data_IF_047872283161
#
_entry.id   IF_047872283161
#
_cell.length_a   1.000
_cell.length_b   1.000
_cell.length_c   1.000
_cell.angle_alpha   90.00
_cell.angle_beta   90.00
_cell.angle_gamma   90.00
#
_symmetry.space_group_name_H-M   'P 1'
#
loop_
_entity.id
_entity.type
_entity.pdbx_description
1 polymer ?
#
# COMPACT_ATOMS: atom_id res chain seq x y z
N UNK A 1 -7.58 -11.85 -1.16
CA UNK A 1 -6.36 -11.98 0.46
C UNK A 1 -6.24 -10.90 1.31
N UNK A 2 -6.31 -9.89 1.11
CA UNK A 2 -6.51 -8.74 1.71
C UNK A 2 -7.19 -8.97 2.91
N UNK A 3 -9.07 -9.06 2.23
CA UNK A 3 -9.89 -9.15 2.79
C UNK A 3 -9.84 -9.72 4.23
N UNK A 4 -9.41 -11.21 4.15
CA UNK A 4 -8.88 -12.28 5.06
C UNK A 4 -8.18 -12.10 6.12
N UNK A 5 -6.95 -11.49 5.57
CA UNK A 5 -6.06 -10.66 6.95
C UNK A 5 -6.56 -9.90 7.50
N UNK A 6 -7.62 -8.80 6.98
CA UNK A 6 -8.59 -7.88 7.80
C UNK A 6 -9.33 -8.44 8.70
N UNK A 7 -10.24 -9.40 8.21
CA UNK A 7 -10.37 -10.60 9.28
C UNK A 7 -9.84 -10.91 10.43
N UNK A 8 -8.94 -11.71 10.23
CA UNK A 8 -8.31 -12.94 11.27
C UNK A 8 -7.46 -12.27 12.28
N UNK A 9 -6.94 -11.04 11.85
CA UNK A 9 -6.02 -9.96 12.76
C UNK A 9 -6.63 -9.02 12.84
N UNK A 10 -7.93 -8.74 12.86
CA UNK A 10 -8.58 -7.34 13.08
C UNK A 10 -8.66 -6.87 14.72
N UNK A 11 -8.82 -7.93 15.47
CA UNK A 11 -8.96 -7.79 17.05
C UNK A 11 -7.67 -7.52 17.65
N UNK A 12 -6.61 -8.03 16.94
CA UNK A 12 -4.93 -8.38 17.49
C UNK A 12 -4.81 -6.96 17.23
N UNK A 13 -4.36 -6.18 16.43
CA UNK A 13 -3.93 -5.54 16.19
C UNK A 13 -4.21 -3.77 16.09
N UNK A 14 -3.71 -2.60 16.30
CA UNK A 14 -4.37 -1.37 16.97
C UNK A 14 -4.17 -0.56 15.43
N UNK A 15 -3.75 -1.13 14.23
CA UNK A 15 -3.55 -0.28 12.99
C UNK A 15 -3.51 -1.50 11.73
N UNK A 16 -3.97 -1.02 10.91
CA UNK A 16 -3.39 -1.56 9.60
C UNK A 16 -2.93 -0.51 8.87
N UNK A 17 -1.82 -0.30 8.44
CA UNK A 17 -1.20 0.63 7.36
C UNK A 17 -0.76 -0.02 6.23
N UNK A 18 -1.85 0.39 5.30
CA UNK A 18 -1.92 -0.64 3.96
C UNK A 18 -1.40 0.80 2.95
N UNK A 19 -0.35 0.30 2.44
CA UNK A 19 0.46 0.94 1.19
C UNK A 19 0.28 0.21 -0.10
N UNK A 20 -0.22 1.16 -1.16
CA UNK A 20 -0.75 0.67 -2.19
C UNK A 20 -0.17 1.57 -3.42
N UNK A 21 0.80 1.00 -4.42
CA UNK A 21 1.18 2.01 -5.11
C UNK A 21 0.67 2.02 -6.96
N UNK A 22 0.50 2.96 -7.43
CA UNK A 22 0.42 3.38 -8.70
C UNK A 22 1.02 2.53 -10.14
N UNK A 23 2.39 1.74 -9.97
CA UNK A 23 2.96 0.51 -10.57
C UNK A 23 2.63 -0.75 -9.85
N UNK A 24 3.13 -1.54 -11.05
CA UNK A 24 3.52 -3.29 -10.64
C UNK A 24 4.79 -3.18 -9.92
N UNK A 25 5.40 -4.45 -9.12
CA UNK A 25 6.52 -5.35 -9.46
C UNK A 25 7.60 -4.64 -10.29
N UNK A 26 7.26 -5.29 -11.59
CA UNK A 26 7.40 -4.83 -12.42
C UNK A 26 7.66 -3.61 -13.37
N UNK A 27 6.84 -2.51 -13.19
CA UNK A 27 7.09 -1.30 -13.28
C UNK A 27 5.94 -0.97 -14.26
N UNK A 28 4.91 -1.84 -14.24
CA UNK A 28 3.89 -0.99 -15.25
C UNK A 28 2.77 -0.31 -14.39
N UNK A 29 2.38 0.60 -15.08
CA UNK A 29 1.00 0.96 -14.54
C UNK A 29 -0.06 0.19 -13.86
N UNK A 30 -0.44 0.89 -12.66
CA UNK A 30 -1.65 -0.06 -12.27
C UNK A 30 -2.41 0.90 -11.54
N UNK A 31 -4.06 0.86 -11.04
CA UNK A 31 -4.42 1.77 -10.99
C UNK A 31 -4.51 1.24 -9.68
N UNK A 32 -5.41 2.29 -8.53
CA UNK A 32 -5.51 2.02 -6.80
C UNK A 32 -6.28 1.15 -6.55
N UNK A 33 -5.77 -0.53 -6.66
CA UNK A 33 -7.66 -1.23 -6.39
C UNK A 33 -7.94 -1.21 -4.77
N UNK A 34 -7.30 -0.84 -4.14
CA UNK A 34 -7.63 -0.75 -2.79
C UNK A 34 -8.59 0.57 -2.93
N UNK A 35 -8.60 2.13 -3.18
CA UNK A 35 -9.70 2.76 -3.32
C UNK A 35 -10.62 2.36 -4.40
N UNK A 36 -10.78 1.87 -5.44
CA UNK A 36 -11.99 1.43 -6.10
C UNK A 36 -12.42 0.52 -5.15
N UNK A 37 -12.38 -0.33 -4.37
CA UNK A 37 -12.99 -1.48 -3.77
C UNK A 37 -13.18 -1.07 -2.45
N UNK A 38 -12.96 0.29 -1.67
CA UNK A 38 -13.00 0.99 -0.35
C UNK A 38 -14.04 0.25 0.44
N UNK A 39 -15.32 0.79 -0.63
CA UNK A 39 -16.55 0.48 0.29
C UNK A 39 -16.25 -1.14 0.69
N UNK A 40 -15.78 -1.83 -0.41
CA UNK A 40 -16.08 -3.35 0.49
C UNK A 40 -15.18 -3.43 1.83
N UNK A 41 -14.52 -2.84 1.78
CA UNK A 41 -13.59 -2.82 3.36
C UNK A 41 -13.91 -1.78 4.58
N UNK A 42 -15.57 -1.30 4.30
CA UNK A 42 -16.01 -0.40 5.56
C UNK A 42 -15.53 -1.08 6.67
N UNK A 43 -16.41 -2.58 7.06
CA UNK A 43 -16.43 -3.15 8.48
C UNK A 43 -14.64 -3.20 8.91
N UNK A 44 -14.13 -2.45 8.19
CA UNK A 44 -12.43 -2.39 8.84
C UNK A 44 -11.85 -1.12 8.46
N UNK A 45 -12.62 0.17 8.25
CA UNK A 45 -12.00 1.41 8.12
C UNK A 45 -11.27 1.67 9.40
N UNK A 46 -12.10 1.47 10.68
CA UNK A 46 -11.95 2.23 11.54
C UNK A 46 -10.09 1.98 12.24
N UNK A 47 -9.77 0.51 11.72
CA UNK A 47 -8.44 0.13 11.84
C UNK A 47 -7.43 0.65 10.69
N UNK A 48 -7.93 1.01 9.47
CA UNK A 48 -7.38 1.64 8.54
C UNK A 48 -6.26 2.92 8.23
N UNK A 49 -5.09 2.51 7.93
CA UNK A 49 -4.63 3.98 7.06
C UNK A 49 -4.22 3.25 6.44
N UNK A 50 -4.78 3.84 4.96
CA UNK A 50 -4.77 4.03 3.19
C UNK A 50 -3.58 4.81 3.09
N UNK A 51 -2.12 4.47 2.14
CA UNK A 51 -1.72 5.20 1.73
C UNK A 51 -1.04 5.02 0.79
N UNK A 52 -1.63 6.61 -0.35
CA UNK A 52 -1.35 5.79 -2.23
C UNK A 52 0.18 6.33 -2.07
N UNK A 53 1.19 5.52 -2.87
CA UNK A 53 2.33 5.55 -3.15
C UNK A 53 2.48 5.76 -4.64
N UNK A 54 2.82 6.91 -5.03
CA UNK A 54 2.66 7.98 -6.19
C UNK A 54 4.39 7.28 -6.90
N UNK A 55 4.06 6.15 -7.90
CA UNK A 55 5.95 6.49 -8.52
C UNK A 55 6.29 6.04 -9.75
N UNK A 56 4.85 6.42 -10.52
CA UNK A 56 4.58 7.19 -11.62
C UNK A 56 5.09 8.34 -12.36
N UNK A 57 5.41 9.27 -11.08
CA UNK A 57 6.10 10.47 -11.42
C UNK A 57 7.55 10.85 -11.10
N UNK A 58 7.94 9.19 -10.68
CA UNK A 58 8.96 9.14 -10.47
C UNK A 58 10.02 7.99 -11.52
N UNK A 59 11.06 9.23 -12.06
CA UNK A 59 12.34 8.44 -13.66
C UNK A 59 13.06 7.48 -13.09
N UNK A 60 12.42 6.68 -11.66
CA UNK A 60 13.31 5.38 -10.96
C UNK A 60 12.35 4.39 -11.08
N UNK A 61 11.88 4.14 -11.76
CA UNK A 61 11.08 2.82 -12.10
C UNK A 61 12.26 2.65 -13.23
N UNK A 62 13.08 0.99 -12.91
CA UNK A 62 13.81 -0.16 -13.04
C UNK A 62 13.26 -1.27 -13.53
N UNK A 63 13.89 -1.84 -14.91
CA UNK A 63 13.68 -3.23 -15.36
C UNK A 63 13.97 -4.21 -14.10
N UNK A 64 14.66 -3.57 -12.92
CA UNK A 64 14.65 -4.78 -11.75
C UNK A 64 13.71 -4.90 -10.88
N UNK A 65 12.73 -5.68 -10.47
CA UNK A 65 11.38 -5.71 -10.04
C UNK A 65 11.82 -5.55 -8.51
N UNK A 66 12.79 -5.78 -7.56
CA UNK A 66 12.81 -5.78 -6.67
C UNK A 66 13.49 -4.49 -6.32
N UNK A 67 14.02 -3.48 -6.63
CA UNK A 67 14.24 -2.42 -6.80
C UNK A 67 13.15 -1.46 -6.56
N UNK A 68 12.24 -1.80 -7.44
CA UNK A 68 10.66 -1.22 -7.70
C UNK A 68 9.89 -1.40 -6.45
N UNK A 69 10.25 -2.64 -6.07
CA UNK A 69 9.62 -3.16 -4.66
C UNK A 69 9.58 -2.35 -3.18
N UNK A 70 11.12 -2.29 -2.96
CA UNK A 70 11.99 -1.70 -2.40
C UNK A 70 11.26 0.07 -2.19
N UNK A 71 11.64 0.40 -3.40
CA UNK A 71 11.13 1.73 -3.27
C UNK A 71 9.52 1.66 -2.96
N UNK A 72 8.81 0.94 -3.46
CA UNK A 72 7.29 0.77 -2.74
C UNK A 72 7.18 0.84 -1.56
N UNK A 73 7.87 0.05 -0.66
CA UNK A 73 7.35 -0.20 0.53
C UNK A 73 8.18 0.98 1.23
N UNK A 74 9.77 1.26 1.02
CA UNK A 74 10.46 2.09 1.51
C UNK A 74 9.67 3.84 1.47
N UNK A 75 8.94 4.12 0.70
CA UNK A 75 8.33 5.19 0.32
C UNK A 75 6.80 4.52 0.93
N UNK A 76 6.28 3.82 1.17
CA UNK A 76 4.67 3.61 1.65
C UNK A 76 4.76 3.53 3.32
N UNK A 77 6.37 3.07 3.68
CA UNK A 77 7.07 3.70 5.25
C UNK A 77 7.00 4.57 5.81
N UNK A 78 7.64 5.74 4.63
CA UNK A 78 7.88 7.00 4.47
C UNK A 78 7.01 7.96 4.53
N UNK A 79 5.55 7.76 3.89
CA UNK A 79 4.40 8.06 3.77
C UNK A 79 3.29 7.52 5.02
N UNK A 80 3.53 7.22 5.77
CA UNK A 80 2.16 6.39 6.08
C UNK A 80 2.60 6.12 7.71
N UNK A 81 4.11 6.28 8.47
CA UNK A 81 5.00 6.22 10.04
C UNK A 81 5.10 7.39 9.90
N UNK A 82 4.69 8.53 11.12
CA UNK A 82 5.16 9.79 11.27
C UNK A 82 6.43 9.47 11.97
N UNK A 83 7.49 10.69 11.07
CA UNK A 83 8.88 10.64 11.39
C UNK A 83 9.70 9.28 11.28
N UNK A 84 9.37 8.49 10.28
CA UNK A 84 10.20 7.52 9.75
C UNK A 84 11.68 8.15 9.25
N UNK A 85 12.42 8.29 9.53
CA UNK A 85 13.93 8.79 8.99
C UNK A 85 14.09 8.93 7.55
#
# INVERSE_FOLDING_TARGET
>A
MLEIRLYEIYDYVTLFLIAESNITLSGKPKPFYLKQNWQRLAPYHAKIRRVEVNLMANTNITANPWRNENTMRDEGIRLGVPNST
#
